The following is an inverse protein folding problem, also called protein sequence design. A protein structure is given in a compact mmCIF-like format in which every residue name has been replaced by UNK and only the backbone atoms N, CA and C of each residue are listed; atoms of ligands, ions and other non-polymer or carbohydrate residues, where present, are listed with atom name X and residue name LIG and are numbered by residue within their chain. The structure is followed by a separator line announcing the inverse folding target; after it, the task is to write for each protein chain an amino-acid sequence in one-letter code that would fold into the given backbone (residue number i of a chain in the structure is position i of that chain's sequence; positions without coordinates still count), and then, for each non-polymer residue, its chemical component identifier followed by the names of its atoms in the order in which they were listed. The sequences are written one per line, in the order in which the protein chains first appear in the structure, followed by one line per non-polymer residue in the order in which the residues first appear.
data_IF_089957427040
#
_entry.id   IF_089957427040
#
_cell.length_a   1.000
_cell.length_b   1.000
_cell.length_c   1.000
_cell.angle_alpha   90.00
_cell.angle_beta   90.00
_cell.angle_gamma   90.00
#
_symmetry.space_group_name_H-M   'P 1'
#
loop_
_entity.id
_entity.type
_entity.pdbx_description
1 polymer ?
#
# COMPACT_ATOMS: atom_id res chain seq x y z
N UNK A 1 23.37 7.47 34.93
CA UNK A 1 21.66 7.04 34.17
C UNK A 1 21.89 5.82 32.99
N UNK A 2 20.73 4.70 33.43
CA UNK A 2 21.54 3.89 32.35
C UNK A 2 20.78 3.76 30.87
N UNK A 3 21.42 3.85 30.01
CA UNK A 3 21.24 4.20 28.46
C UNK A 3 20.46 2.93 27.95
N UNK A 4 19.53 2.97 27.33
CA UNK A 4 18.62 2.18 26.49
C UNK A 4 19.74 0.94 25.33
N UNK A 5 19.51 -0.46 25.73
CA UNK A 5 20.16 -1.30 24.54
C UNK A 5 19.92 -1.06 23.07
N UNK A 6 18.73 -0.45 22.81
CA UNK A 6 18.19 0.21 21.54
C UNK A 6 17.80 1.54 20.89
N UNK A 7 17.99 2.07 20.24
CA UNK A 7 17.43 3.76 19.80
C UNK A 7 15.94 3.54 20.21
N UNK A 8 15.24 4.59 20.58
CA UNK A 8 13.86 4.70 20.40
C UNK A 8 13.78 4.74 18.70
N UNK A 9 14.04 5.07 17.97
CA UNK A 9 13.96 5.45 16.52
C UNK A 9 13.80 3.89 16.21
N UNK A 10 13.98 2.88 16.49
CA UNK A 10 14.04 1.23 15.84
C UNK A 10 12.82 0.90 16.51
N UNK A 11 12.09 1.18 17.52
CA UNK A 11 11.61 0.45 18.72
C UNK A 11 10.44 -0.29 17.67
N UNK A 12 9.95 0.26 16.80
CA UNK A 12 8.24 0.49 15.98
C UNK A 12 8.91 -1.10 14.58
N UNK A 13 10.31 -0.88 14.40
CA UNK A 13 10.90 -2.14 13.54
C UNK A 13 11.33 -3.62 14.47
N UNK A 14 11.10 -3.32 15.66
CA UNK A 14 11.83 -4.37 16.69
C UNK A 14 10.19 -4.72 16.96
N UNK A 15 9.59 -3.80 17.40
CA UNK A 15 7.73 -4.66 17.55
C UNK A 15 7.51 -5.41 15.98
N UNK A 16 7.97 -5.19 14.85
CA UNK A 16 7.40 -5.80 13.39
C UNK A 16 8.07 -7.24 13.21
N UNK A 17 9.55 -7.79 14.39
CA UNK A 17 9.82 -8.79 14.82
C UNK A 17 9.53 -9.65 15.23
N UNK A 18 8.51 -8.90 16.72
CA UNK A 18 8.38 -9.53 17.29
C UNK A 18 6.50 -10.26 17.53
N UNK A 19 6.07 -11.59 17.92
CA UNK A 19 4.88 -11.65 18.86
C UNK A 19 3.52 -11.78 17.04
N UNK A 20 2.89 -11.22 17.17
CA UNK A 20 1.89 -11.39 16.21
C UNK A 20 2.20 -10.89 14.57
N UNK A 21 3.18 -9.78 15.09
CA UNK A 21 3.41 -9.08 13.60
C UNK A 21 4.30 -9.91 13.03
N UNK A 22 5.50 -10.63 13.80
CA UNK A 22 6.28 -11.54 12.75
C UNK A 22 5.67 -12.83 11.87
N UNK A 23 4.39 -12.97 12.20
CA UNK A 23 3.74 -13.86 11.78
C UNK A 23 2.75 -12.94 10.28
N UNK A 24 2.71 -11.85 10.28
CA UNK A 24 2.09 -11.32 9.15
C UNK A 24 3.05 -11.38 7.83
N UNK A 25 2.56 -11.59 6.75
CA UNK A 25 2.85 -12.05 5.33
C UNK A 25 3.78 -10.85 4.89
N UNK A 26 5.22 -11.88 4.07
CA UNK A 26 6.10 -10.81 3.84
C UNK A 26 6.27 -9.41 3.07
N UNK A 27 5.29 -9.69 2.47
CA UNK A 27 5.11 -8.73 1.04
C UNK A 27 4.10 -7.69 2.05
N UNK A 28 3.13 -7.66 2.69
CA UNK A 28 2.72 -7.08 3.77
C UNK A 28 3.99 -5.96 4.54
N UNK A 29 4.58 -6.85 4.97
CA UNK A 29 5.97 -6.08 5.77
C UNK A 29 6.73 -5.46 5.04
N UNK A 30 7.10 -5.92 3.95
CA UNK A 30 8.02 -4.81 2.35
C UNK A 30 7.26 -3.73 2.63
N UNK A 31 5.94 -3.86 2.11
CA UNK A 31 5.37 -2.72 2.07
C UNK A 31 5.10 -1.57 3.29
N UNK A 32 5.15 -1.71 4.33
CA UNK A 32 5.41 -1.03 5.33
C UNK A 32 6.85 -0.15 5.65
N UNK A 33 7.81 -0.93 5.09
CA UNK A 33 9.24 -0.82 5.32
C UNK A 33 9.20 0.04 4.34
N UNK A 34 8.44 0.33 2.73
CA UNK A 34 8.55 1.52 1.98
C UNK A 34 9.11 2.72 2.38
N UNK A 35 10.24 3.45 2.31
CA UNK A 35 10.55 4.62 2.41
C UNK A 35 10.38 5.33 1.00
N UNK A 36 9.63 4.79 -0.06
CA UNK A 36 9.55 5.80 -1.29
C UNK A 36 9.28 7.19 -0.87
N UNK A 37 9.84 8.44 -1.50
CA UNK A 37 9.70 9.55 -1.09
C UNK A 37 8.03 9.70 -2.43
N UNK A 38 7.18 10.77 -1.57
CA UNK A 38 6.19 11.03 -2.28
C UNK A 38 6.48 11.76 -3.52
N UNK A 39 5.47 12.03 -4.76
CA UNK A 39 5.68 12.99 -5.74
C UNK A 39 5.72 14.22 -5.13
N UNK A 40 6.09 15.41 -5.88
CA UNK A 40 6.29 16.43 -5.41
C UNK A 40 4.68 17.11 -5.98
N UNK A 41 3.75 17.92 -4.60
CA UNK A 41 2.61 18.94 -5.05
C UNK A 41 2.94 20.09 -4.63
N UNK A 42 3.36 20.29 -3.43
CA UNK A 42 3.43 21.65 -3.05
C UNK A 42 4.38 22.12 -3.07
N UNK A 43 5.74 21.54 -3.92
CA UNK A 43 6.57 22.04 -4.21
C UNK A 43 7.24 21.76 -5.55
N UNK A 44 8.80 22.43 -6.02
CA UNK A 44 9.02 22.28 -7.74
C UNK A 44 10.05 21.13 -6.67
N UNK A 45 10.46 19.97 -8.12
CA UNK A 45 11.82 19.17 -7.85
C UNK A 45 12.80 20.25 -8.77
N UNK A 46 14.07 20.03 -8.81
CA UNK A 46 15.01 21.30 -9.12
C UNK A 46 15.37 20.26 -10.68
N UNK A 47 14.60 18.84 -10.64
CA UNK A 47 15.32 18.70 -12.03
C UNK A 47 17.09 17.97 -12.58
N UNK A 48 17.67 18.51 -11.35
CA UNK A 48 19.33 17.79 -11.90
C UNK A 48 19.78 18.24 -10.38
N UNK A 49 21.20 17.16 -10.11
CA UNK A 49 21.67 17.05 -8.76
C UNK A 49 22.55 17.99 -8.68
N UNK A 50 22.89 18.95 -9.10
CA UNK A 50 24.28 20.23 -9.72
C UNK A 50 23.57 21.23 -9.99
N UNK A 51 23.91 22.46 -9.67
CA UNK A 51 23.43 23.74 -10.13
C UNK A 51 25.10 24.92 -9.72
N UNK A 52 24.96 25.62 -10.82
CA UNK A 52 26.32 26.38 -10.36
C UNK A 52 25.83 28.06 -9.74
N UNK A 53 26.47 27.99 -8.50
CA UNK A 53 25.91 28.93 -7.48
C UNK A 53 26.43 30.33 -8.36
N UNK A 54 25.33 31.21 -8.73
CA UNK A 54 25.42 32.57 -9.59
C UNK A 54 25.75 33.63 -8.50
N UNK A 55 26.41 33.56 -7.83
CA UNK A 55 27.27 34.33 -6.72
C UNK A 55 28.78 33.95 -7.16
N UNK A 56 29.04 32.65 -6.64
CA UNK A 56 30.78 31.88 -6.57
C UNK A 56 30.60 31.32 -8.03
N UNK A 57 30.37 31.11 -9.05
CA UNK A 57 30.11 30.01 -9.95
C UNK A 57 30.87 28.65 -9.63
N UNK A 58 30.96 28.62 -8.50
CA UNK A 58 31.02 27.26 -7.69
C UNK A 58 30.03 25.63 -8.10
N UNK A 59 30.31 24.98 -8.55
CA UNK A 59 29.20 23.88 -8.72
C UNK A 59 29.00 23.25 -7.43
N UNK A 60 27.36 23.55 -7.05
CA UNK A 60 27.03 22.89 -5.73
C UNK A 60 26.00 21.98 -5.80
N UNK A 61 25.67 21.22 -4.97
CA UNK A 61 24.81 19.65 -4.51
C UNK A 61 23.66 20.05 -4.43
N UNK A 62 22.58 20.17 -5.35
CA UNK A 62 21.15 20.74 -4.35
C UNK A 62 20.28 19.43 -4.39
N UNK A 63 19.68 19.20 -3.14
CA UNK A 63 18.73 18.54 -2.77
C UNK A 63 17.44 18.71 -2.70
N UNK A 64 16.49 18.10 -3.35
CA UNK A 64 14.90 17.96 -3.20
C UNK A 64 14.34 17.60 -1.85
N UNK A 65 14.51 18.27 -1.05
CA UNK A 65 13.38 18.37 0.29
C UNK A 65 11.84 18.44 0.28
N UNK A 66 11.20 17.53 0.50
CA UNK A 66 9.48 17.29 0.47
C UNK A 66 9.18 18.82 1.39
N UNK A 67 8.15 19.09 0.77
CA UNK A 67 6.81 19.67 1.96
C UNK A 67 5.73 18.71 2.65
N UNK A 68 5.81 18.61 3.72
CA UNK A 68 4.92 17.40 4.14
C UNK A 68 3.63 17.57 4.26
N UNK A 69 2.83 17.81 3.70
CA UNK A 69 1.41 18.30 4.33
C UNK A 69 0.83 17.69 5.59
N UNK A 70 -0.31 18.41 6.05
CA UNK A 70 -0.85 17.68 7.18
C UNK A 70 -1.95 16.97 6.41
N UNK A 71 -2.17 15.81 6.79
CA UNK A 71 -3.89 15.21 6.23
C UNK A 71 -4.92 15.07 7.65
N UNK A 72 -5.48 16.15 7.21
CA UNK A 72 -6.96 15.67 8.65
C UNK A 72 -7.77 14.44 8.20
N UNK A 73 -8.54 14.17 9.24
CA UNK A 73 -9.12 13.09 9.33
C UNK A 73 -10.18 12.99 7.90
N UNK A 74 -10.74 14.03 7.61
CA UNK A 74 -11.45 13.66 6.39
C UNK A 74 -10.82 13.40 4.94
N UNK A 75 -9.47 14.14 4.96
CA UNK A 75 -8.87 13.29 3.79
C UNK A 75 -8.77 11.65 3.54
N UNK A 76 -9.03 10.75 4.89
CA UNK A 76 -8.84 9.26 4.48
C UNK A 76 -10.43 8.91 3.99
N UNK A 77 -11.28 10.07 3.95
CA UNK A 77 -12.61 9.38 3.34
C UNK A 77 -12.67 10.04 2.16
N UNK A 78 -11.62 10.63 1.69
CA UNK A 78 -11.70 11.69 0.60
C UNK A 78 -10.84 10.63 -0.26
N UNK A 79 -10.86 11.85 -2.01
CA UNK A 79 -9.58 11.76 -2.76
C UNK A 79 -9.06 12.99 -2.86
N UNK A 80 -7.83 12.94 -2.47
CA UNK A 80 -7.12 14.44 -2.38
C UNK A 80 -6.16 14.46 -3.27
N UNK A 81 -5.67 13.41 -4.06
CA UNK A 81 -4.16 13.49 -5.23
C UNK A 81 -2.88 14.12 -4.33
N UNK A 82 -2.73 13.73 -3.10
CA UNK A 82 -1.69 14.15 -1.89
C UNK A 82 -1.38 15.50 -1.85
N UNK A 83 -2.75 16.09 -2.07
CA UNK A 83 -2.82 17.49 -1.51
C UNK A 83 -3.14 17.47 0.02
N UNK A 84 -2.57 18.54 0.81
CA UNK A 84 -3.56 18.52 2.55
C UNK A 84 -2.99 19.83 2.60
N UNK A 85 -3.13 20.32 3.93
CA UNK A 85 -2.69 21.32 4.48
C UNK A 85 -1.71 21.84 4.63
N UNK A 86 -1.18 22.78 4.30
CA UNK A 86 0.15 23.40 4.91
C UNK A 86 0.24 24.26 5.83
N UNK A 87 0.41 23.86 7.04
CA UNK A 87 1.13 25.48 7.90
C UNK A 87 2.91 25.38 7.86
N UNK A 88 2.36 26.79 8.14
CA UNK A 88 3.67 27.61 8.10
C UNK A 88 4.01 28.87 8.38
N UNK A 89 4.93 29.63 7.85
CA UNK A 89 5.07 31.09 8.10
C UNK A 89 5.17 31.67 6.38
N UNK A 90 4.83 32.99 6.83
CA UNK A 90 5.03 34.11 5.85
C UNK A 90 5.01 35.31 6.33
N UNK A 91 6.22 35.98 5.64
CA UNK A 91 6.62 37.47 6.15
C UNK A 91 5.18 38.53 5.41
N UNK A 92 5.32 39.28 6.19
CA UNK A 92 4.27 40.75 5.93
C UNK A 92 5.27 41.58 4.67
N UNK A 93 4.42 41.73 3.78
CA UNK A 93 4.64 42.38 2.26
C UNK A 93 5.90 41.39 1.29
N UNK A 94 5.74 39.92 2.19
CA UNK A 94 6.94 39.23 1.27
C UNK A 94 8.05 40.15 1.61
N UNK A 95 8.70 40.24 2.54
CA UNK A 95 9.88 41.04 3.00
C UNK A 95 10.63 40.26 4.19
N UNK A 96 11.25 39.92 4.15
CA UNK A 96 12.23 39.08 5.28
C UNK A 96 12.45 40.32 6.84
N UNK A 97 12.14 41.50 6.66
CA UNK A 97 12.78 41.97 7.80
C UNK A 97 11.09 42.57 8.18
N UNK A 98 10.17 41.87 7.51
CA UNK A 98 9.00 42.42 7.45
C UNK A 98 8.26 41.65 8.98
N UNK A 99 7.21 41.69 9.54
CA UNK A 99 7.03 40.71 10.68
C UNK A 99 6.35 39.17 10.01
N UNK A 100 6.61 38.16 10.90
CA UNK A 100 6.61 37.13 10.38
C UNK A 100 5.09 36.17 11.00
N UNK A 101 4.13 36.00 9.83
CA UNK A 101 2.63 35.35 10.79
C UNK A 101 2.42 34.02 9.94
N UNK A 102 2.19 33.63 11.09
CA UNK A 102 1.49 32.00 11.00
C UNK A 102 0.52 32.20 9.98
N UNK A 103 0.40 31.28 8.95
CA UNK A 103 -0.58 31.05 7.44
C UNK A 103 -0.08 29.55 7.69
N UNK A 104 -2.08 28.90 7.12
CA UNK A 104 -2.26 27.82 6.90
C UNK A 104 -2.98 27.38 5.29
N UNK A 105 -2.14 26.87 4.44
CA UNK A 105 -2.86 26.89 3.25
C UNK A 105 -3.72 25.95 3.15
N UNK A 106 -5.19 26.00 2.62
CA UNK A 106 -5.79 24.67 2.82
C UNK A 106 -6.36 24.21 1.39
N UNK A 107 -6.39 23.10 0.59
CA UNK A 107 -6.80 22.96 -0.47
C UNK A 107 -8.11 22.64 -0.75
N UNK A 108 -8.95 23.52 -2.03
CA UNK A 108 -10.29 23.40 -2.74
C UNK A 108 -10.73 21.98 -2.18
N UNK A 109 -12.02 21.73 -1.95
CA UNK A 109 -12.62 20.45 -2.33
C UNK A 109 -13.86 20.71 -2.59
N UNK A 110 -14.47 19.58 -3.39
CA UNK A 110 -15.45 19.50 -4.52
C UNK A 110 -15.88 18.53 -4.15
N UNK A 111 -17.36 18.35 -4.28
CA UNK A 111 -18.11 17.05 -4.03
C UNK A 111 -18.47 16.77 -5.50
N UNK A 112 -18.05 15.00 -5.76
CA UNK A 112 -18.05 14.59 -7.21
C UNK A 112 -18.67 13.20 -7.05
N UNK A 113 -19.22 13.24 -8.21
CA UNK A 113 -19.72 11.08 -8.35
C UNK A 113 -18.40 10.60 -9.34
N UNK A 114 -18.24 9.50 -9.22
CA UNK A 114 -17.14 9.09 -9.73
C UNK A 114 -17.61 7.51 -9.67
N UNK A 115 -18.00 7.20 -10.89
CA UNK A 115 -18.09 5.71 -11.60
C UNK A 115 -16.43 4.36 -11.81
N UNK A 116 -17.17 3.78 -11.21
CA UNK A 116 -15.97 2.47 -11.58
C UNK A 116 -16.48 1.21 -12.35
N UNK A 117 -16.26 0.98 -13.69
CA UNK A 117 -16.56 0.18 -14.22
C UNK A 117 -15.84 -1.33 -13.53
N UNK A 118 -15.16 -1.32 -12.72
CA UNK A 118 -14.82 -2.80 -12.24
C UNK A 118 -15.70 -3.26 -10.92
N UNK A 119 -16.24 -2.00 -10.42
CA UNK A 119 -17.07 -2.09 -8.76
C UNK A 119 -18.51 -1.60 -9.24
N UNK A 120 -18.66 -1.25 -10.50
CA UNK A 120 -20.58 -1.18 -11.20
C UNK A 120 -20.97 -0.06 -9.92
N UNK A 121 -20.37 0.65 -9.42
CA UNK A 121 -20.79 1.32 -8.49
C UNK A 121 -20.85 3.11 -8.99
N UNK A 122 -21.39 4.12 -8.81
CA UNK A 122 -21.42 5.68 -8.23
C UNK A 122 -20.73 5.59 -6.99
N UNK A 123 -19.89 6.55 -6.66
CA UNK A 123 -19.18 7.11 -5.34
C UNK A 123 -19.22 8.96 -5.26
N UNK A 124 -20.00 8.93 -4.19
CA UNK A 124 -20.22 10.44 -3.83
C UNK A 124 -18.55 10.60 -3.15
N UNK A 125 -17.86 11.28 -3.82
CA UNK A 125 -16.27 11.66 -2.49
C UNK A 125 -16.01 12.94 -2.83
N UNK A 126 -15.64 13.79 -1.45
CA UNK A 126 -14.68 14.67 -1.65
C UNK A 126 -13.66 14.66 -2.63
N UNK A 127 -13.29 15.36 -3.39
CA UNK A 127 -12.09 15.63 -3.93
C UNK A 127 -11.62 16.72 -4.65
N UNK A 128 -9.98 16.98 -5.00
CA UNK A 128 -9.40 18.13 -5.07
C UNK A 128 -9.58 18.08 -6.87
N UNK A 129 -9.42 19.21 -7.44
CA UNK A 129 -9.04 19.59 -8.55
C UNK A 129 -7.93 18.81 -9.44
N UNK A 130 -6.91 18.57 -8.67
CA UNK A 130 -6.10 17.78 -9.18
C UNK A 130 -6.01 16.81 -8.87
N UNK A 131 -6.86 15.79 -7.83
CA UNK A 131 -7.42 14.77 -8.62
C UNK A 131 -7.88 14.36 -9.57
N UNK A 132 -8.86 15.54 -10.43
CA UNK A 132 -9.62 14.87 -11.27
C UNK A 132 -8.59 15.41 -12.50
N UNK A 133 -7.78 16.06 -12.78
CA UNK A 133 -6.51 16.59 -13.19
C UNK A 133 -5.75 14.68 -13.64
N UNK A 134 -5.53 14.30 -12.23
CA UNK A 134 -4.75 12.73 -12.43
C UNK A 134 -5.73 11.75 -13.00
N UNK A 135 -7.40 11.38 -12.91
CA UNK A 135 -8.20 10.46 -13.04
C UNK A 135 -8.32 10.99 -14.11
N UNK A 136 -7.97 12.50 -15.33
CA UNK A 136 -8.13 12.72 -16.77
C UNK A 136 -6.51 11.89 -17.27
N UNK A 137 -5.52 12.40 -16.70
CA UNK A 137 -4.12 12.27 -17.24
C UNK A 137 -4.40 10.19 -17.37
N UNK A 138 -4.62 9.39 -16.53
CA UNK A 138 -5.37 8.04 -16.57
C UNK A 138 -6.06 7.51 -17.31
N UNK A 139 -6.67 8.55 -17.42
CA UNK A 139 -8.06 8.00 -18.78
C UNK A 139 -9.18 7.13 -18.18
N UNK A 140 -9.14 7.37 -16.40
CA UNK A 140 -10.65 6.83 -15.55
C UNK A 140 -10.47 6.60 -14.60
N UNK A 141 -10.84 6.66 -13.93
CA UNK A 141 -11.06 6.90 -12.40
C UNK A 141 -10.55 5.44 -11.65
N UNK A 142 -10.66 4.22 -11.96
CA UNK A 142 -10.45 2.93 -11.71
C UNK A 142 -8.87 2.88 -12.24
N UNK A 143 -8.42 3.63 -13.58
CA UNK A 143 -7.14 3.32 -14.08
C UNK A 143 -6.24 3.99 -12.91
N UNK A 144 -6.79 5.44 -12.25
CA UNK A 144 -6.26 6.35 -11.32
C UNK A 144 -5.73 5.64 -10.01
N UNK A 145 -6.47 4.83 -9.58
CA UNK A 145 -6.37 3.92 -8.50
C UNK A 145 -5.27 2.86 -8.22
N UNK A 146 -5.85 2.15 -9.52
CA UNK A 146 -4.55 1.12 -10.16
C UNK A 146 -2.84 1.64 -10.54
N UNK A 147 -3.11 2.55 -10.91
CA UNK A 147 -2.09 3.14 -11.78
C UNK A 147 -1.22 4.24 -11.39
N UNK A 148 -1.62 5.13 -10.12
CA UNK A 148 -0.74 5.76 -9.32
C UNK A 148 0.87 5.49 -9.22
N UNK A 149 1.57 5.83 -10.44
CA UNK A 149 2.90 4.70 -10.07
C UNK A 149 3.15 5.23 -11.68
N UNK A 150 2.79 6.06 -12.59
CA UNK A 150 3.50 6.39 -13.80
C UNK A 150 4.78 7.36 -13.59
N UNK A 151 5.62 5.65 -13.88
CA UNK A 151 7.31 6.11 -14.27
C UNK A 151 7.11 6.93 -15.74
N UNK A 152 7.21 7.99 -15.52
CA UNK A 152 7.74 8.79 -16.83
C UNK A 152 8.93 8.24 -17.13
N UNK A 153 8.89 7.74 -17.72
CA UNK A 153 10.19 6.90 -18.84
C UNK A 153 11.26 8.56 -18.75
N UNK A 154 11.84 8.81 -17.79
CA UNK A 154 13.01 9.40 -18.69
C UNK A 154 14.00 8.27 -19.61
N UNK A 155 14.17 8.96 -20.83
CA UNK A 155 14.94 7.96 -21.68
C UNK A 155 16.30 7.92 -21.31
N UNK A 156 17.16 6.79 -20.97
CA UNK A 156 18.24 6.54 -20.65
C UNK A 156 18.51 6.17 -19.31
N UNK A 157 18.73 4.55 -18.99
CA UNK A 157 18.94 3.87 -18.41
C UNK A 157 19.13 2.85 -18.78
N UNK A 158 20.44 1.99 -18.96
CA UNK A 158 20.13 0.70 -19.51
C UNK A 158 19.99 -0.62 -18.78
N UNK A 159 20.05 -1.80 -19.39
CA UNK A 159 19.52 -3.12 -18.91
C UNK A 159 20.96 -3.94 -18.28
N UNK A 160 20.47 -4.29 -17.19
CA UNK A 160 20.21 -5.43 -16.45
C UNK A 160 20.36 -5.30 -14.64
N UNK A 161 18.98 -5.99 -14.43
CA UNK A 161 18.97 -7.11 -13.47
C UNK A 161 16.25 -6.69 -13.51
N UNK A 162 15.84 -7.82 -14.39
CA UNK A 162 14.89 -8.03 -13.78
C UNK A 162 14.53 -8.69 -12.24
N UNK A 163 14.48 -7.70 -11.97
CA UNK A 163 13.40 -7.95 -10.37
C UNK A 163 11.97 -8.47 -11.09
N UNK A 164 11.17 -9.54 -10.55
CA UNK A 164 9.89 -9.60 -11.27
C UNK A 164 9.46 -8.20 -10.93
N UNK A 165 8.38 -7.48 -11.48
CA UNK A 165 8.03 -5.92 -10.80
C UNK A 165 6.50 -6.25 -10.24
N UNK A 166 6.63 -7.09 -8.90
CA UNK A 166 5.33 -6.98 -8.33
C UNK A 166 5.31 -5.71 -7.64
N UNK A 167 6.31 -4.54 -7.96
CA UNK A 167 6.50 -3.29 -7.42
C UNK A 167 5.56 -2.17 -8.54
N UNK A 168 4.71 -2.78 -9.17
CA UNK A 168 4.33 -1.62 -10.26
C UNK A 168 2.34 -1.81 -10.06
N UNK A 169 2.22 -1.33 -8.28
CA UNK A 169 0.81 -1.59 -8.10
C UNK A 169 1.16 0.07 -7.03
N UNK A 170 -0.13 1.09 -6.86
CA UNK A 170 0.20 2.30 -6.26
C UNK A 170 0.81 2.48 -4.90
N UNK A 171 2.25 3.28 -4.99
CA UNK A 171 2.85 3.23 -3.70
C UNK A 171 1.51 4.20 -3.32
N UNK A 172 1.56 3.07 -1.68
CA UNK A 172 0.44 4.43 -0.77
C UNK A 172 0.17 5.39 -0.64
N UNK A 173 2.22 6.06 -0.52
CA UNK A 173 2.63 7.30 -0.69
C UNK A 173 1.45 8.81 -1.34
N UNK A 174 1.40 7.91 -2.44
CA UNK A 174 1.02 9.38 -3.58
C UNK A 174 -0.79 9.53 -3.23
N UNK A 175 -1.51 8.20 -2.72
CA UNK A 175 -3.11 8.73 -2.51
C UNK A 175 -3.05 8.79 -1.06
N UNK A 176 -2.51 8.90 -0.16
CA UNK A 176 -2.92 9.40 1.74
C UNK A 176 -4.54 9.32 1.43
N UNK A 177 -5.40 8.32 1.63
CA UNK A 177 -6.20 8.08 1.33
C UNK A 177 -7.04 6.79 1.97
N UNK A 178 -7.35 6.49 3.44
CA UNK A 178 -7.71 5.16 3.52
C UNK A 178 -8.90 4.55 2.43
N UNK A 179 -9.93 5.61 2.52
CA UNK A 179 -11.00 5.22 1.39
C UNK A 179 -9.93 4.95 0.03
N UNK A 180 -9.55 5.46 -0.59
CA UNK A 180 -8.94 4.88 -1.69
C UNK A 180 -8.37 4.02 -1.94
N UNK A 181 -7.36 3.53 -0.84
CA UNK A 181 -6.87 2.04 -0.45
C UNK A 181 -7.55 0.82 -0.45
N UNK A 182 -8.71 1.59 0.13
CA UNK A 182 -10.36 -0.26 0.56
C UNK A 182 -10.68 -0.23 -0.52
N UNK A 183 -10.66 1.16 -1.75
CA UNK A 183 -11.51 1.34 -3.17
C UNK A 183 -10.06 -0.11 -3.95
N UNK A 184 -9.16 0.44 -3.61
CA UNK A 184 -7.99 -0.56 -4.35
C UNK A 184 -8.21 -1.86 -4.34
N UNK A 185 -8.37 -2.18 -2.98
CA UNK A 185 -8.21 -3.74 -2.50
C UNK A 185 -9.49 -4.47 -3.08
N UNK A 186 -10.29 -4.15 -2.97
CA UNK A 186 -11.64 -4.44 -3.72
C UNK A 186 -11.88 -4.36 -4.86
N UNK A 187 -11.11 -3.87 -6.25
CA UNK A 187 -10.86 -4.11 -7.40
C UNK A 187 -10.17 -4.91 -7.44
N UNK A 188 -9.05 -5.14 -7.03
CA UNK A 188 -7.86 -5.88 -7.00
C UNK A 188 -8.06 -7.64 -6.72
N UNK A 189 -9.18 -7.92 -5.51
CA UNK A 189 -10.00 -8.69 -5.28
C UNK A 189 -10.78 -9.37 -6.45
N UNK A 190 -11.32 -7.96 -6.83
CA UNK A 190 -12.50 -8.50 -7.74
C UNK A 190 -12.01 -9.23 -9.24
N UNK A 191 -10.61 -8.40 -9.62
CA UNK A 191 -9.82 -8.68 -10.94
C UNK A 191 -9.16 -10.67 -10.46
N UNK A 192 -8.51 -10.48 -9.34
CA UNK A 192 -8.46 -11.90 -8.92
C UNK A 192 -9.07 -12.85 -8.25
N UNK A 193 -10.31 -12.46 -8.66
CA UNK A 193 -11.72 -14.05 -8.28
C UNK A 193 -12.41 -14.08 -9.43
N UNK A 194 -12.06 -12.83 -10.50
CA UNK A 194 -13.34 -12.82 -11.69
C UNK A 194 -14.37 -12.97 -11.71
N UNK A 195 -14.88 -12.34 -10.97
CA UNK A 195 -16.26 -12.64 -9.95
C UNK A 195 -17.09 -12.39 -10.83
N UNK A 196 -18.33 -13.55 -11.12
CA UNK A 196 -19.02 -13.99 -12.59
C UNK A 196 -20.31 -12.93 -11.93
N UNK A 197 -20.60 -12.28 -10.64
CA UNK A 197 -21.70 -11.70 -10.12
C UNK A 197 -21.78 -10.38 -10.65
N UNK A 198 -21.01 -9.67 -11.36
CA UNK A 198 -20.56 -8.48 -12.17
C UNK A 198 -21.10 -8.66 -13.56
N UNK A 199 -22.30 -7.99 -13.52
CA UNK A 199 -22.48 -7.85 -15.07
C UNK A 199 -23.80 -9.08 -15.34
N UNK A 200 -24.86 -9.83 -14.47
CA UNK A 200 -25.24 -11.11 -14.77
C UNK A 200 -25.63 -11.34 -16.09
N UNK A 201 -26.46 -10.14 -16.59
CA UNK A 201 -27.23 -10.08 -17.74
C UNK A 201 -25.72 -10.23 -18.94
N UNK A 202 -25.01 -9.49 -18.75
CA UNK A 202 -23.97 -8.87 -20.08
C UNK A 202 -22.60 -9.52 -19.80
N UNK A 203 -22.60 -10.87 -20.16
CA UNK A 203 -20.74 -11.87 -19.97
C UNK A 203 -19.97 -10.80 -20.85
N UNK A 204 -20.32 -10.32 -22.07
CA UNK A 204 -19.20 -10.20 -22.88
C UNK A 204 -18.70 -8.49 -22.51
N UNK A 205 -19.40 -7.63 -21.86
CA UNK A 205 -19.20 -6.39 -21.08
C UNK A 205 -18.43 -6.97 -20.06
N UNK A 206 -18.40 -8.01 -18.99
CA UNK A 206 -17.60 -8.45 -18.05
C UNK A 206 -16.51 -8.91 -18.60
N UNK A 207 -16.28 -9.87 -19.53
CA UNK A 207 -15.10 -9.98 -20.36
C UNK A 207 -14.23 -9.24 -21.10
N UNK A 208 -14.80 -7.56 -21.39
CA UNK A 208 -14.18 -6.68 -21.89
C UNK A 208 -13.69 -5.47 -20.93
N UNK A 209 -14.42 -5.49 -19.93
CA UNK A 209 -13.32 -4.64 -18.64
C UNK A 209 -12.56 -5.50 -18.04
N UNK A 210 -12.67 -7.00 -18.17
CA UNK A 210 -11.31 -7.98 -17.60
C UNK A 210 -10.27 -7.66 -18.16
N UNK A 211 -10.45 -7.70 -19.62
CA UNK A 211 -9.47 -7.84 -20.92
C UNK A 211 -8.69 -6.03 -20.59
N UNK A 212 -9.19 -4.98 -20.12
CA UNK A 212 -8.83 -3.70 -20.00
C UNK A 212 -8.25 -3.74 -19.01
N UNK A 213 -8.56 -4.35 -17.52
CA UNK A 213 -7.64 -4.33 -16.61
C UNK A 213 -6.80 -5.55 -16.74
N UNK A 214 -6.87 -6.27 -17.28
CA UNK A 214 -5.57 -7.87 -17.24
C UNK A 214 -4.08 -7.35 -16.47
N UNK A 215 -3.80 -5.98 -16.69
CA UNK A 215 -2.20 -5.93 -16.74
C UNK A 215 -1.97 -5.64 -14.84
N UNK A 216 -3.24 -5.36 -14.62
CA UNK A 216 -3.46 -4.93 -12.85
C UNK A 216 -3.18 -6.92 -12.23
N UNK A 217 -3.54 -7.67 -12.92
CA UNK A 217 -4.11 -9.16 -12.03
C UNK A 217 -2.86 -9.13 -10.94
N UNK A 218 -3.45 -9.80 -9.98
CA UNK A 218 -2.60 -10.12 -8.48
C UNK A 218 -3.54 -11.24 -7.89
N UNK A 219 -2.71 -12.24 -7.38
CA UNK A 219 -3.04 -13.26 -6.61
C UNK A 219 -4.02 -12.76 -5.46
N UNK A 220 -5.48 -13.38 -5.32
CA UNK A 220 -5.89 -13.20 -4.22
C UNK A 220 -5.35 -12.97 -3.09
N UNK A 221 -4.75 -13.65 -2.40
CA UNK A 221 -3.77 -13.94 -1.49
C UNK A 221 -2.69 -12.67 -0.79
N UNK A 222 -2.48 -12.35 -2.29
CA UNK A 222 -1.43 -10.61 -2.04
C UNK A 222 -2.65 -9.43 -1.84
N UNK A 223 -3.90 -9.71 -3.17
CA UNK A 223 -4.87 -8.70 -2.66
C UNK A 223 -5.34 -8.20 -1.57
N UNK A 224 -5.79 -9.09 -0.98
CA UNK A 224 -6.54 -9.12 0.53
C UNK A 224 -5.58 -8.51 1.51
N UNK A 225 -4.28 -8.22 1.60
CA UNK A 225 -3.51 -7.52 2.55
C UNK A 225 -2.94 -6.09 1.78
N UNK A 226 -3.63 -5.76 0.52
CA UNK A 226 -3.26 -4.73 0.11
C UNK A 226 -4.47 -3.56 0.55
N UNK A 227 -3.35 -1.89 1.40
CA UNK A 227 -4.11 -1.27 1.90
C UNK A 227 -4.40 -1.19 3.63
N UNK A 228 -4.77 -2.07 3.86
CA UNK A 228 -4.64 -2.81 5.57
C UNK A 228 -3.84 -1.72 6.40
N UNK A 229 -4.28 -1.35 7.32
CA UNK A 229 -3.99 -0.60 8.44
C UNK A 229 -3.09 -1.78 9.36
N UNK A 230 -2.05 -1.46 9.98
CA UNK A 230 -0.72 -2.14 10.36
C UNK A 230 -2.20 -2.72 11.93
N UNK A 231 -3.18 -1.98 12.61
CA UNK A 231 -4.52 -2.77 12.84
C UNK A 231 -5.21 -3.59 12.65
N UNK A 232 -5.51 -2.98 11.24
CA UNK A 232 -6.43 -4.58 10.79
C UNK A 232 -5.46 -5.52 10.13
N UNK A 233 -4.44 -5.59 9.88
CA UNK A 233 -4.08 -6.24 9.50
C UNK A 233 -3.78 -7.30 10.79
N UNK A 234 -3.57 -6.98 11.50
CA UNK A 234 -2.96 -7.68 13.24
C UNK A 234 -4.54 -8.35 13.45
N UNK A 235 -5.72 -8.05 13.40
CA UNK A 235 -6.96 -8.42 13.67
C UNK A 235 -7.17 -9.89 12.78
N UNK A 236 -7.21 -9.06 11.29
CA UNK A 236 -7.22 -10.19 10.74
C UNK A 236 -6.22 -11.81 10.43
N UNK A 237 -5.38 -11.11 11.17
CA UNK A 237 -4.38 -12.71 11.34
C UNK A 237 -4.70 -12.99 12.58
N UNK A 238 -5.15 -12.30 13.40
CA UNK A 238 -6.05 -12.71 14.89
C UNK A 238 -7.12 -14.02 14.83
N UNK A 239 -7.88 -13.26 13.70
CA UNK A 239 -9.11 -13.91 13.00
C UNK A 239 -8.68 -15.03 12.02
N UNK A 240 -7.79 -15.28 11.34
CA UNK A 240 -7.39 -16.35 11.06
C UNK A 240 -6.40 -17.89 11.60
N UNK A 241 -5.69 -17.10 12.48
CA UNK A 241 -5.15 -17.94 13.91
C UNK A 241 -6.17 -18.49 15.17
N UNK A 242 -7.27 -17.80 15.17
CA UNK A 242 -8.42 -18.11 15.90
C UNK A 242 -9.29 -19.57 15.75
N UNK A 243 -7.92 -20.61 16.12
CA UNK A 243 -8.88 -21.83 16.23
C UNK A 243 -9.14 -22.21 17.86
N UNK A 244 -9.85 -22.54 18.09
CA UNK A 244 -10.53 -23.10 19.43
C UNK A 244 -9.30 -24.27 20.01
N UNK A 245 -8.83 -24.23 21.48
CA UNK A 245 -7.73 -24.96 21.50
C UNK A 245 -8.65 -26.27 21.47
N UNK A 246 -7.68 -27.45 20.62
CA UNK A 246 -8.29 -28.71 20.46
C UNK A 246 -8.09 -29.19 22.11
N UNK A 247 -8.86 -30.22 21.98
CA UNK A 247 -9.10 -31.05 23.46
C UNK A 247 -8.06 -31.60 23.68
N UNK A 248 -6.86 -31.90 24.64
CA UNK A 248 -6.22 -32.79 24.70
C UNK A 248 -6.48 -34.34 24.39
N UNK A 249 -7.56 -34.61 24.88
CA UNK A 249 -8.00 -36.11 24.87
C UNK A 249 -7.64 -36.30 23.32
N UNK A 250 -8.36 -35.22 22.49
CA UNK A 250 -7.89 -36.02 20.73
C UNK A 250 -6.55 -35.76 20.64
N UNK A 251 -5.89 -35.43 20.96
CA UNK A 251 -4.07 -35.49 20.51
C UNK A 251 -3.48 -36.55 21.07
N UNK A 252 -4.18 -37.25 22.80
CA UNK A 252 -3.55 -38.63 23.41
C UNK A 252 -4.21 -39.90 22.13
N UNK A 253 -5.62 -39.40 22.10
CA UNK A 253 -5.95 -40.54 20.83
C UNK A 253 -5.26 -40.63 19.77
N UNK A 254 -4.54 -39.53 19.13
CA UNK A 254 -4.15 -40.07 17.92
C UNK A 254 -2.89 -40.05 17.72
N UNK A 255 -1.74 -39.98 19.27
CA UNK A 255 -0.64 -40.38 19.69
C UNK A 255 -0.92 -42.00 19.84
N UNK A 256 -1.54 -42.09 20.35
CA UNK A 256 -2.08 -43.78 20.65
C UNK A 256 -2.86 -44.43 19.58
N UNK A 257 -2.78 -44.43 18.20
CA UNK A 257 -3.26 -44.56 17.60
C UNK A 257 -1.68 -44.96 16.38
N UNK A 258 -0.91 -43.61 16.62
CA UNK A 258 0.08 -44.12 15.59
C UNK A 258 0.77 -44.95 16.46
N UNK A 259 0.99 -45.03 18.07
CA UNK A 259 1.63 -45.93 18.54
C UNK A 259 1.32 -47.14 18.16
N UNK A 260 0.23 -48.05 18.35
CA UNK A 260 -0.90 -48.92 17.94
C UNK A 260 -0.45 -49.09 16.34
N UNK A 261 -0.41 -48.45 15.60
CA UNK A 261 0.35 -48.45 14.42
C UNK A 261 1.67 -49.17 13.95
N UNK A 262 2.38 -48.48 14.41
CA UNK A 262 4.04 -48.60 14.81
C UNK A 262 3.94 -49.89 15.52
N UNK A 263 3.53 -50.53 16.22
CA UNK A 263 3.75 -51.61 17.10
C UNK A 263 3.18 -52.99 15.83
N UNK A 264 2.17 -52.94 15.22
CA UNK A 264 1.88 -53.55 14.10
C UNK A 264 3.23 -53.93 13.13
N UNK A 265 3.75 -52.64 12.17
CA UNK A 265 4.29 -52.45 11.56
C UNK A 265 5.70 -53.40 12.00
N UNK A 266 6.02 -53.20 12.64
CA UNK A 266 7.35 -53.83 13.76
C UNK A 266 6.96 -54.81 13.90
N UNK A 267 6.18 -55.49 13.77
CA UNK A 267 5.40 -57.25 14.68
C UNK A 267 5.39 -57.89 12.98
N UNK A 268 4.70 -56.90 12.25
CA UNK A 268 4.41 -57.85 10.61
C UNK A 268 6.35 -58.07 10.02
N UNK A 269 6.83 -57.24 10.45
CA UNK A 269 8.67 -56.96 9.96
C UNK A 269 9.02 -58.11 10.52
N UNK A 270 8.90 -58.07 12.09
CA UNK A 270 9.68 -59.50 12.61
C UNK A 270 9.29 -61.03 12.04
N UNK A 271 7.99 -61.20 11.52
CA UNK A 271 7.40 -62.17 10.90
C UNK A 271 8.08 -62.41 9.66
N UNK A 272 7.97 -61.25 8.43
CA UNK A 272 8.73 -61.58 7.49
C UNK A 272 10.26 -61.67 7.53
N UNK A 273 11.32 -61.69 8.07
CA UNK A 273 12.39 -62.36 8.83
C UNK A 273 12.35 -63.27 9.32
N UNK A 274 12.13 -63.93 9.55
CA UNK A 274 11.63 -65.25 10.54
C UNK A 274 11.02 -66.71 9.34
N UNK A 275 10.77 -66.37 8.21
CA UNK A 275 10.28 -67.23 7.16
C UNK A 275 11.14 -67.52 6.30
#
# INVERSE_FOLDING_TARGET
MPLHKYPPAIWNTLKLKEGIYARLPDHYLRSLQDTTKPRPVHWKPHGQKYRLNPKSGQRERVEDVPVIPYFPPEADEGLWGGEGWISGYRYANNDKLSTRVKKTWKPQLLTRDLYSDILDKTFSVPVTMRTLDLIDKAYGFDFYILKVGIITHHPQTPTSQLIPCIFLLTPKVDLHSKFGMELKRAMLLRLASKDQSLYPDDPDKREKIYNKYKAFEIPKEVAEWVGLTLEEAVEKQRLLEKKDPAPPFKVFVDELVQEMAAQRLAKDTSVEAKS
#
